data_IF_331683652425
#
_entry.id   IF_331683652425
#
_cell.length_a   1.000
_cell.length_b   1.000
_cell.length_c   1.000
_cell.angle_alpha   90.00
_cell.angle_beta   90.00
_cell.angle_gamma   90.00
#
_symmetry.space_group_name_H-M   'P 1'
#
loop_
_entity.id
_entity.type
_entity.pdbx_description
1 polymer ?
#
# COMPACT_ATOMS: atom_id res chain seq x y z
N UNK A 1 2.37 -19.99 15.19
CA UNK A 1 2.47 -18.83 14.84
C UNK A 1 1.54 -18.97 13.83
N UNK A 2 0.34 -17.40 13.91
CA UNK A 2 -0.85 -17.29 13.26
C UNK A 2 -0.23 -16.98 11.89
N UNK A 3 -1.06 -17.32 10.85
CA UNK A 3 -0.72 -16.65 9.27
C UNK A 3 -1.76 -15.46 9.34
N UNK A 4 -1.00 -14.24 8.87
CA UNK A 4 -1.67 -12.73 8.56
C UNK A 4 -1.85 -12.53 6.88
N UNK A 5 -2.96 -12.11 6.36
CA UNK A 5 -3.00 -11.99 5.22
C UNK A 5 -3.13 -10.31 5.42
N UNK A 6 -3.13 -9.85 4.15
CA UNK A 6 -3.14 -7.70 4.15
C UNK A 6 -4.18 -8.03 2.56
N UNK A 7 -5.37 -7.13 2.76
CA UNK A 7 -5.85 -6.52 1.60
C UNK A 7 -6.39 -5.20 1.50
N UNK A 8 -5.99 -4.63 0.66
CA UNK A 8 -6.20 -3.22 -0.10
C UNK A 8 -7.46 -3.10 -0.68
N UNK A 9 -8.10 -2.26 0.05
CA UNK A 9 -9.41 -1.83 0.04
C UNK A 9 -9.89 -0.46 -0.79
N UNK A 10 -10.20 -0.42 -2.13
CA UNK A 10 -9.89 0.69 -2.87
C UNK A 10 -11.25 0.85 -3.74
N UNK A 11 -12.45 2.05 -3.83
CA UNK A 11 -13.10 2.23 -4.87
C UNK A 11 -14.22 1.03 -4.90
N UNK A 12 -14.39 0.42 -3.66
CA UNK A 12 -15.48 -1.04 -3.88
C UNK A 12 -14.24 -2.34 -4.62
N UNK A 13 -13.58 -2.68 -4.63
CA UNK A 13 -12.32 -3.28 -4.98
C UNK A 13 -11.76 -3.92 -4.12
N UNK A 14 -11.41 -5.20 -3.77
CA UNK A 14 -10.48 -5.55 -3.09
C UNK A 14 -9.36 -6.44 -3.95
N UNK A 15 -7.86 -5.78 -3.53
CA UNK A 15 -7.12 -6.93 -3.81
C UNK A 15 -6.27 -7.08 -2.62
N UNK A 16 -5.57 -8.58 -3.25
CA UNK A 16 -5.19 -9.64 -2.17
C UNK A 16 -3.57 -8.63 -2.07
N UNK A 17 -2.69 -7.93 -0.63
CA UNK A 17 -1.51 -7.79 -0.46
C UNK A 17 -0.83 -8.59 -0.54
N UNK A 18 0.50 -8.55 -0.92
CA UNK A 18 1.75 -9.52 -1.02
C UNK A 18 2.83 -9.33 -0.17
N UNK A 19 3.25 -7.74 -0.13
CA UNK A 19 3.61 -7.06 0.81
C UNK A 19 3.32 -5.67 0.93
N UNK A 20 3.55 -4.76 1.98
CA UNK A 20 3.57 -3.50 1.80
C UNK A 20 4.57 -2.58 3.22
N UNK A 21 4.95 -1.41 2.56
CA UNK A 21 5.79 -1.02 3.25
C UNK A 21 4.91 0.70 3.40
N UNK A 22 5.24 0.74 4.96
CA UNK A 22 4.94 2.71 5.20
C UNK A 22 6.27 2.98 5.93
N UNK A 23 6.59 4.21 5.88
CA UNK A 23 7.47 4.64 6.46
C UNK A 23 7.32 6.23 6.76
N UNK A 24 7.81 6.63 8.25
CA UNK A 24 7.48 7.62 8.25
C UNK A 24 9.04 8.86 8.85
N UNK A 25 9.40 9.54 8.53
CA UNK A 25 10.64 9.95 9.11
C UNK A 25 10.00 11.68 9.58
N UNK A 26 11.52 11.87 10.53
CA UNK A 26 11.20 13.03 11.10
C UNK A 26 12.89 13.61 11.39
N UNK A 27 12.94 14.21 11.11
CA UNK A 27 14.79 15.36 11.02
C UNK A 27 15.07 15.29 13.02
N UNK A 28 16.35 15.01 13.27
CA UNK A 28 16.69 15.20 14.56
C UNK A 28 17.54 15.99 14.44
N UNK A 29 18.16 16.35 15.00
CA UNK A 29 19.63 17.86 15.05
C UNK A 29 20.76 16.70 15.55
N UNK A 30 22.13 17.47 16.11
CA UNK A 30 23.10 16.66 16.13
C UNK A 30 22.69 15.81 17.71
N UNK A 31 22.30 16.42 18.83
CA UNK A 31 22.18 16.00 20.01
C UNK A 31 21.06 15.11 19.93
N UNK A 32 20.31 14.71 19.00
CA UNK A 32 19.07 14.12 19.08
C UNK A 32 17.91 14.30 18.93
N UNK A 33 17.93 15.52 19.76
CA UNK A 33 16.33 16.54 19.53
C UNK A 33 15.55 16.47 18.05
N UNK A 34 14.18 15.91 18.24
CA UNK A 34 13.44 16.89 17.16
C UNK A 34 13.20 17.94 16.64
N UNK A 35 13.74 18.18 16.00
CA UNK A 35 14.07 19.62 14.84
C UNK A 35 13.20 20.02 13.88
N UNK A 36 12.42 19.01 13.34
CA UNK A 36 11.33 19.19 12.09
C UNK A 36 10.18 18.20 12.37
N UNK A 37 9.35 19.10 11.13
CA UNK A 37 7.88 18.14 11.13
C UNK A 37 8.52 16.86 10.45
N UNK A 38 7.39 16.04 11.00
CA UNK A 38 7.40 14.41 10.66
C UNK A 38 6.70 14.39 9.04
N UNK A 39 7.36 13.74 8.11
CA UNK A 39 7.03 13.59 6.92
C UNK A 39 6.42 12.27 6.62
N UNK A 40 5.35 11.95 6.32
CA UNK A 40 5.16 10.62 5.48
C UNK A 40 5.67 10.08 4.10
N UNK A 41 6.17 9.30 4.41
CA UNK A 41 6.72 8.31 2.70
C UNK A 41 5.30 8.17 1.83
N UNK A 42 5.55 7.34 0.78
CA UNK A 42 4.72 6.74 0.20
C UNK A 42 4.43 5.22 1.20
N UNK A 43 2.74 5.36 0.70
CA UNK A 43 2.45 3.73 0.89
C UNK A 43 3.04 2.51 0.09
N UNK A 44 3.78 2.05 -0.01
CA UNK A 44 4.33 0.95 -0.88
C UNK A 44 3.83 0.17 -0.76
N UNK A 45 2.63 -0.67 -1.91
CA UNK A 45 1.97 -2.03 -2.26
C UNK A 45 2.83 -3.10 -3.23
N UNK A 46 2.70 -4.05 -2.62
CA UNK A 46 3.16 -5.51 -3.79
C UNK A 46 1.55 -6.22 -3.42
N UNK A 47 0.97 -6.16 -4.89
CA UNK A 47 -0.37 -6.99 -4.83
C UNK A 47 -0.39 -8.40 -5.65
N UNK A 48 -0.92 -9.47 -5.51
CA UNK A 48 -0.95 -10.42 -6.58
C UNK A 48 -1.45 -9.74 -7.96
N UNK A 49 -1.29 -9.78 -9.43
CA UNK A 49 -1.47 -9.35 -10.51
C UNK A 49 -2.93 -9.06 -10.80
N UNK A 50 -3.77 -7.35 -10.47
CA UNK A 50 -5.31 -7.30 -10.46
C UNK A 50 -5.33 -8.28 -12.18
N UNK A 51 -6.75 -8.91 -11.71
CA UNK A 51 -7.70 -9.15 -13.08
C UNK A 51 -8.33 -8.39 -13.95
N UNK A 52 -8.05 -7.01 -13.15
CA UNK A 52 -8.49 -5.59 -13.74
C UNK A 52 -7.47 -4.64 -13.61
N UNK A 53 -8.46 -3.15 -14.86
CA UNK A 53 -7.43 -2.27 -15.42
C UNK A 53 -7.75 -1.32 -14.39
N UNK A 54 -8.39 -1.51 -13.39
CA UNK A 54 -8.81 -0.07 -12.67
C UNK A 54 -7.65 0.70 -11.71
N UNK A 55 -6.95 -0.09 -11.24
CA UNK A 55 -5.79 0.73 -10.65
C UNK A 55 -4.77 1.06 -11.74
N UNK A 56 -4.12 0.30 -12.95
CA UNK A 56 -4.37 0.89 -13.93
C UNK A 56 -4.67 2.05 -14.55
N UNK A 57 -5.92 1.97 -14.61
CA UNK A 57 -6.68 3.24 -14.97
C UNK A 57 -6.68 4.34 -13.67
N UNK A 58 -6.32 4.31 -12.72
CA UNK A 58 -5.88 4.78 -11.66
C UNK A 58 -4.63 5.57 -11.93
N UNK A 59 -3.94 4.95 -12.17
CA UNK A 59 -2.05 5.41 -12.19
C UNK A 59 -2.21 5.89 -13.68
N UNK A 60 -2.95 5.69 -14.59
CA UNK A 60 -3.05 6.67 -15.84
C UNK A 60 -3.95 8.14 -16.40
N UNK A 61 -4.19 8.25 -14.86
CA UNK A 61 -5.70 9.48 -14.79
C UNK A 61 -4.78 10.57 -13.80
N UNK A 62 -3.91 11.06 -14.67
CA UNK A 62 -3.35 12.73 -13.62
C UNK A 62 -4.39 13.16 -12.75
N UNK A 63 -3.87 13.23 -11.54
CA UNK A 63 -4.86 14.28 -10.20
C UNK A 63 -5.75 13.08 -9.43
N UNK A 64 -6.15 12.24 -10.24
CA UNK A 64 -7.51 11.38 -9.72
C UNK A 64 -7.14 10.69 -8.64
N UNK A 65 -8.20 11.09 -7.30
CA UNK A 65 -7.78 10.60 -6.07
C UNK A 65 -8.50 9.63 -5.94
N UNK A 66 -8.68 8.56 -4.95
CA UNK A 66 -8.98 7.52 -4.41
C UNK A 66 -9.24 7.83 -3.00
N UNK A 67 -10.04 7.26 -2.20
CA UNK A 67 -9.97 6.95 -0.66
C UNK A 67 -9.88 5.24 -0.46
N UNK A 68 -9.11 4.61 0.42
CA UNK A 68 -9.20 3.43 0.54
C UNK A 68 -8.43 3.20 1.91
N UNK A 69 -8.35 1.90 1.93
CA UNK A 69 -7.79 1.19 3.00
C UNK A 69 -7.30 -0.18 3.35
N UNK A 70 -5.93 -0.09 3.90
CA UNK A 70 -5.30 -1.62 3.94
C UNK A 70 -5.60 -1.76 4.88
N UNK A 71 -6.21 -3.36 5.34
CA UNK A 71 -6.41 -3.57 6.28
C UNK A 71 -5.78 -5.25 6.34
N UNK A 72 -5.42 -5.77 7.82
CA UNK A 72 -4.64 -6.88 7.98
C UNK A 72 -5.46 -7.87 8.68
N UNK A 73 -5.73 -8.78 8.18
CA UNK A 73 -6.99 -10.45 8.82
C UNK A 73 -6.16 -11.50 9.27
N UNK A 74 -6.53 -11.71 10.80
CA UNK A 74 -5.73 -12.80 11.46
C UNK A 74 -6.42 -14.23 10.26
N UNK A 75 -6.11 -15.16 11.11
CA UNK A 75 -6.15 -17.04 10.26
C UNK A 75 -7.74 -16.85 10.26
N UNK A 76 -8.38 -16.43 11.16
CA UNK A 76 -9.82 -16.41 11.35
C UNK A 76 -10.63 -15.46 9.83
N UNK A 77 -9.99 -14.12 9.66
CA UNK A 77 -10.30 -13.70 8.89
C UNK A 77 -10.88 -12.02 9.21
N UNK A 78 -10.37 -12.28 11.01
CA UNK A 78 -10.92 -10.81 11.53
C UNK A 78 -9.66 -9.96 11.26
N UNK A 79 -10.37 -8.60 11.12
CA UNK A 79 -9.32 -7.39 10.85
C UNK A 79 -8.68 -7.03 12.02
N UNK A 80 -7.48 -6.98 12.24
CA UNK A 80 -6.01 -6.69 13.24
C UNK A 80 -5.86 -5.17 13.02
N UNK A 81 -5.28 -5.15 11.57
CA UNK A 81 -4.74 -3.43 11.63
C UNK A 81 -5.75 -2.81 10.45
N UNK A 82 -5.87 -1.42 10.39
CA UNK A 82 -6.27 -0.34 9.55
C UNK A 82 -5.78 0.83 9.55
N UNK A 83 -5.11 0.91 8.18
CA UNK A 83 -4.11 2.11 7.64
C UNK A 83 -5.39 2.63 6.39
N UNK A 84 -6.17 3.92 6.72
CA UNK A 84 -6.83 4.37 5.92
C UNK A 84 -6.20 6.00 5.42
N UNK A 85 -6.08 5.67 3.79
CA UNK A 85 -6.49 7.40 3.35
C UNK A 85 -7.47 7.91 2.80
N UNK A 86 -7.80 8.99 3.34
CA UNK A 86 -8.86 9.53 2.03
C UNK A 86 -8.88 10.44 0.97
N UNK A 87 -7.65 10.38 0.60
CA UNK A 87 -7.27 11.46 -0.79
C UNK A 87 -5.68 10.70 -1.38
N UNK A 88 -5.92 9.17 -1.77
CA UNK A 88 -4.59 8.66 -1.86
C UNK A 88 -4.31 9.47 -3.44
N UNK A 89 -3.16 9.39 -4.48
CA UNK A 89 -2.64 9.56 -5.65
C UNK A 89 -1.93 8.16 -5.73
N UNK A 90 -2.10 7.90 -7.17
CA UNK A 90 -1.22 7.22 -7.53
C UNK A 90 0.01 7.67 -7.94
N UNK A 91 1.19 7.71 -7.55
CA UNK A 91 1.74 8.16 -7.94
C UNK A 91 2.66 7.33 -8.45
N UNK A 92 3.10 5.83 -8.80
CA UNK A 92 3.73 4.74 -9.50
C UNK A 92 2.55 3.48 -9.34
N UNK A 93 3.20 3.11 -10.88
CA UNK A 93 2.24 1.70 -10.90
C UNK A 93 3.22 0.63 -11.93
N UNK A 94 3.60 -0.31 -11.23
CA UNK A 94 4.36 -1.43 -12.21
C UNK A 94 4.20 -2.82 -11.58
N UNK A 95 3.46 -3.19 -12.83
CA UNK A 95 3.68 -4.75 -13.03
C UNK A 95 4.60 -5.61 -13.60
N UNK A 96 4.87 -6.42 -13.09
CA UNK A 96 6.24 -7.67 -13.49
C UNK A 96 5.86 -9.01 -13.90
N UNK A 97 5.77 -9.12 -15.04
CA UNK A 97 5.33 -11.12 -15.41
C UNK A 97 6.98 -11.77 -15.41
N UNK A 98 7.37 -12.53 -14.37
CA UNK A 98 8.08 -13.29 -14.84
C UNK A 98 7.94 -14.69 -15.19
N UNK A 99 8.17 -15.38 -16.84
CA UNK A 99 7.92 -16.40 -16.96
C UNK A 99 8.90 -17.26 -16.14
N UNK A 100 7.81 -18.66 -15.75
CA UNK A 100 8.93 -19.37 -14.50
C UNK A 100 10.47 -19.69 -15.58
N UNK A 101 10.84 -19.70 -16.39
CA UNK A 101 12.00 -20.03 -17.01
C UNK A 101 13.66 -20.04 -16.78
N UNK A 102 13.39 -19.83 -15.46
CA UNK A 102 14.67 -19.82 -14.92
C UNK A 102 14.80 -20.87 -13.78
N UNK A 103 15.39 -22.13 -14.07
CA UNK A 103 15.91 -23.67 -13.63
C UNK A 103 16.23 -24.53 -15.01
#
# INVERSE_FOLDING_TARGET
>A
MGSLTAELQVDGHTYPVVHFHLAFTQSTGPRGKVTAKVRHGHLELELDVPHTDHLLGWAATAHKTLAGTLVTLNDVGQPQEHIAFATGHCVSYHEVFEAGNQR
#
